data_IF_874051793512
#
_entry.id   IF_874051793512
#
_cell.length_a   1.000
_cell.length_b   1.000
_cell.length_c   1.000
_cell.angle_alpha   90.00
_cell.angle_beta   90.00
_cell.angle_gamma   90.00
#
_symmetry.space_group_name_H-M   'P 1'
#
loop_
_entity.id
_entity.type
_entity.pdbx_description
1 polymer ?
#
# COMPACT_ATOMS: atom_id res chain seq x y z
N UNK A 1 12.63 52.00 -43.20
CA UNK A 1 13.27 50.38 -42.91
C UNK A 1 13.44 50.26 -41.87
N UNK A 2 12.48 50.08 -40.73
CA UNK A 2 12.98 50.14 -39.61
C UNK A 2 12.65 48.44 -38.82
N UNK A 3 14.11 47.41 -38.44
CA UNK A 3 14.21 46.24 -38.25
C UNK A 3 14.52 46.59 -36.84
N UNK A 4 13.76 46.24 -35.38
CA UNK A 4 14.19 45.51 -34.32
C UNK A 4 13.36 45.63 -33.55
N UNK A 5 12.49 44.88 -33.56
CA UNK A 5 11.32 44.22 -32.53
C UNK A 5 11.81 43.05 -31.59
N UNK A 6 12.87 43.53 -30.51
CA UNK A 6 13.26 42.72 -29.91
C UNK A 6 12.12 42.16 -29.04
N UNK A 7 12.31 41.02 -28.96
CA UNK A 7 11.48 39.83 -27.84
C UNK A 7 11.23 40.29 -26.51
N UNK A 8 10.40 40.87 -26.13
CA UNK A 8 9.56 40.72 -24.72
C UNK A 8 9.87 39.68 -24.21
N UNK A 9 10.89 39.35 -23.58
CA UNK A 9 10.52 38.17 -22.68
C UNK A 9 10.25 38.38 -21.16
N UNK A 10 9.41 38.00 -21.09
CA UNK A 10 8.42 38.04 -20.17
C UNK A 10 9.33 37.45 -18.88
N UNK A 11 10.21 38.16 -18.68
CA UNK A 11 10.69 37.20 -17.16
C UNK A 11 9.25 36.89 -16.10
N UNK A 12 8.82 36.02 -16.21
CA UNK A 12 7.87 35.49 -15.12
C UNK A 12 8.59 36.00 -13.74
N UNK A 13 7.83 36.80 -12.94
CA UNK A 13 7.98 37.07 -11.62
C UNK A 13 7.50 36.24 -10.80
N UNK A 14 8.26 34.98 -11.07
CA UNK A 14 8.25 34.38 -9.89
C UNK A 14 7.21 33.58 -9.06
N UNK A 15 5.92 33.94 -9.56
CA UNK A 15 4.33 33.94 -8.83
C UNK A 15 3.80 33.69 -9.72
N UNK A 16 4.33 32.37 -10.46
CA UNK A 16 2.73 32.17 -11.71
C UNK A 16 1.87 32.27 -10.83
N UNK A 17 0.72 32.61 -11.04
CA UNK A 17 -0.67 33.11 -10.76
C UNK A 17 -1.48 31.47 -10.32
N UNK A 18 -2.04 31.38 -8.99
CA UNK A 18 -2.96 30.56 -8.76
C UNK A 18 -3.64 29.79 -10.40
N UNK A 19 -3.44 28.62 -10.57
CA UNK A 19 -4.23 27.86 -11.18
C UNK A 19 -5.99 28.40 -11.10
N UNK A 20 -6.46 28.24 -12.29
CA UNK A 20 -7.86 28.37 -12.27
C UNK A 20 -8.65 27.52 -11.56
N UNK A 21 -9.49 27.87 -11.06
CA UNK A 21 -10.74 27.60 -9.80
C UNK A 21 -11.14 26.11 -10.62
N UNK A 22 -11.46 26.39 -11.79
CA UNK A 22 -11.86 24.64 -12.33
C UNK A 22 -10.47 23.18 -11.90
N UNK A 23 -9.41 24.25 -12.07
CA UNK A 23 -8.28 22.90 -12.06
C UNK A 23 -8.34 22.79 -10.70
N UNK A 24 -8.55 23.65 -9.27
CA UNK A 24 -8.22 23.39 -7.94
C UNK A 24 -9.58 22.53 -7.56
N UNK A 25 -10.58 22.10 -8.52
CA UNK A 25 -12.04 21.64 -8.19
C UNK A 25 -11.24 20.25 -8.63
N UNK A 26 -11.06 20.34 -10.14
CA UNK A 26 -10.33 18.81 -10.77
C UNK A 26 -9.27 18.21 -9.69
N UNK A 27 -8.44 19.01 -9.24
CA UNK A 27 -7.52 18.28 -8.15
C UNK A 27 -8.29 17.92 -6.68
N UNK A 28 -8.76 18.62 -6.37
CA UNK A 28 -9.43 17.95 -5.41
C UNK A 28 -10.16 17.05 -5.24
N UNK A 29 -10.69 16.48 -6.62
CA UNK A 29 -11.52 15.39 -7.02
C UNK A 29 -10.75 14.35 -7.52
N UNK A 30 -9.63 14.69 -7.60
CA UNK A 30 -8.28 13.99 -8.09
C UNK A 30 -7.53 13.24 -6.57
N UNK A 31 -7.73 14.22 -6.00
CA UNK A 31 -7.33 13.93 -4.38
C UNK A 31 -8.06 13.09 -3.74
N UNK A 32 -9.21 13.48 -3.50
CA UNK A 32 -10.39 12.65 -2.47
C UNK A 32 -10.39 10.95 -3.56
N UNK A 33 -10.59 10.73 -4.76
CA UNK A 33 -10.55 10.12 -5.24
C UNK A 33 -8.85 8.93 -5.18
N UNK A 34 -8.18 9.34 -5.05
CA UNK A 34 -6.93 8.98 -4.90
C UNK A 34 -6.53 8.26 -3.45
N UNK A 35 -7.09 8.89 -2.58
CA UNK A 35 -6.96 8.67 -0.80
C UNK A 35 -8.26 7.78 -0.87
N UNK A 36 -9.74 8.02 -0.94
CA UNK A 36 -10.33 6.86 -0.51
C UNK A 36 -10.25 5.59 -0.60
N UNK A 37 -9.58 4.82 -1.38
CA UNK A 37 -9.30 3.11 -0.92
C UNK A 37 -8.30 3.37 -0.05
N UNK A 38 -7.99 3.94 0.23
CA UNK A 38 -6.97 3.78 1.70
C UNK A 38 -7.91 4.11 3.49
N UNK A 39 -9.20 4.55 3.10
CA UNK A 39 -9.59 4.81 4.41
C UNK A 39 -9.71 3.78 5.24
N UNK A 40 -9.90 2.67 4.42
CA UNK A 40 -10.45 1.15 4.79
C UNK A 40 -9.00 1.06 6.02
N UNK A 41 -8.02 1.05 5.59
CA UNK A 41 -6.72 0.71 5.92
C UNK A 41 -5.64 1.84 7.24
N UNK A 42 -6.30 3.03 6.90
CA UNK A 42 -5.54 4.08 7.63
C UNK A 42 -6.63 4.22 9.39
N UNK A 43 -5.82 4.15 10.23
CA UNK A 43 -6.46 4.71 11.59
C UNK A 43 -7.34 5.62 11.69
N UNK A 44 -8.46 5.52 12.10
CA UNK A 44 -9.56 5.87 12.27
C UNK A 44 -9.37 7.61 12.45
N UNK A 45 -8.42 8.36 13.12
CA UNK A 45 -7.77 9.55 13.54
C UNK A 45 -7.29 10.04 12.11
N UNK A 46 -6.55 9.35 11.45
CA UNK A 46 -5.55 9.65 10.20
C UNK A 46 -6.75 10.40 9.12
N UNK A 47 -7.52 9.20 9.13
CA UNK A 47 -8.70 9.53 7.96
C UNK A 47 -9.18 10.61 8.42
N UNK A 48 -10.00 10.92 9.47
CA UNK A 48 -10.62 11.94 9.99
C UNK A 48 -10.03 13.13 9.56
N UNK A 49 -8.79 13.34 10.32
CA UNK A 49 -7.32 14.34 10.03
C UNK A 49 -7.83 14.81 8.54
N UNK A 50 -7.32 13.68 7.83
CA UNK A 50 -7.06 13.94 6.08
C UNK A 50 -8.97 14.42 5.47
N UNK A 51 -9.83 14.52 6.13
CA UNK A 51 -11.00 14.98 5.76
C UNK A 51 -11.31 16.20 6.30
N UNK A 52 -10.56 16.76 7.56
CA UNK A 52 -10.62 17.68 8.07
C UNK A 52 -10.00 18.77 7.10
N UNK A 53 -8.50 18.27 6.91
CA UNK A 53 -7.71 19.10 6.19
C UNK A 53 -8.60 19.58 4.39
N UNK A 54 -9.10 18.34 3.89
CA UNK A 54 -9.41 18.46 2.84
C UNK A 54 -10.99 19.52 2.65
N UNK A 55 -11.69 19.42 3.97
CA UNK A 55 -12.75 20.31 3.83
C UNK A 55 -12.15 21.86 4.24
N UNK A 56 -11.24 22.08 4.84
CA UNK A 56 -10.73 23.39 5.51
C UNK A 56 -10.27 23.67 4.15
N UNK A 57 -9.65 23.32 3.45
CA UNK A 57 -8.93 23.51 2.19
C UNK A 57 -9.64 24.03 1.10
N UNK A 58 -11.09 23.19 1.15
CA UNK A 58 -12.26 23.40 0.33
C UNK A 58 -12.72 24.60 0.85
N UNK A 59 -12.90 24.96 1.66
CA UNK A 59 -13.60 26.19 2.69
C UNK A 59 -12.92 27.40 2.02
N UNK A 60 -11.64 27.50 2.21
CA UNK A 60 -10.81 28.23 2.10
C UNK A 60 -10.79 28.91 0.45
N UNK A 61 -11.20 27.86 -0.37
CA UNK A 61 -11.23 27.90 -2.09
C UNK A 61 -12.21 28.70 -1.92
N UNK A 62 -13.59 28.25 -1.35
CA UNK A 62 -15.15 29.07 -1.51
C UNK A 62 -14.67 30.57 -1.21
N UNK A 63 -14.33 30.53 -0.05
CA UNK A 63 -14.37 31.88 0.92
C UNK A 63 -13.26 32.91 0.31
N UNK A 64 -12.63 32.55 -0.32
CA UNK A 64 -11.13 33.31 -0.70
C UNK A 64 -10.20 33.64 0.30
N UNK A 65 -10.05 33.13 1.43
CA UNK A 65 -9.55 33.53 2.34
C UNK A 65 -8.16 33.22 2.43
N UNK A 66 -7.30 33.67 3.14
CA UNK A 66 -5.82 33.45 3.19
C UNK A 66 -5.64 32.08 4.07
N UNK A 67 -4.85 31.66 3.31
CA UNK A 67 -4.41 29.99 3.76
C UNK A 67 -3.79 30.19 4.95
N UNK A 68 -3.59 28.76 5.63
CA UNK A 68 -2.96 29.38 7.47
C UNK A 68 -1.64 29.73 7.30
N UNK A 69 -1.11 30.68 8.60
CA UNK A 69 -0.14 30.48 8.97
C UNK A 69 1.29 29.54 8.77
N UNK A 70 2.29 30.12 8.44
CA UNK A 70 3.23 28.51 8.43
C UNK A 70 3.71 27.88 10.00
N UNK A 71 3.33 28.65 11.10
CA UNK A 71 3.43 27.91 12.28
C UNK A 71 2.18 27.33 12.74
N UNK A 72 0.96 27.46 12.37
CA UNK A 72 -0.09 26.44 12.48
C UNK A 72 0.11 25.31 11.59
N UNK A 73 0.63 25.08 10.57
CA UNK A 73 0.91 24.10 9.29
C UNK A 73 2.57 23.76 10.33
N UNK A 74 3.25 23.87 10.52
CA UNK A 74 4.35 22.93 11.17
C UNK A 74 4.01 22.66 12.38
N UNK A 75 2.99 22.88 13.04
CA UNK A 75 2.62 22.61 14.64
C UNK A 75 1.53 21.44 14.28
N UNK A 76 0.76 21.29 13.01
CA UNK A 76 0.15 19.95 12.18
C UNK A 76 0.62 19.00 11.83
N UNK A 77 2.22 19.38 11.45
CA UNK A 77 2.80 18.76 10.29
C UNK A 77 3.90 17.63 11.70
N UNK A 78 4.65 18.31 12.64
CA UNK A 78 4.94 17.41 14.21
C UNK A 78 4.13 16.74 14.67
N UNK A 79 2.85 17.38 15.03
CA UNK A 79 1.83 16.77 15.30
C UNK A 79 1.45 15.52 14.74
N UNK A 80 1.43 15.64 13.20
CA UNK A 80 0.90 14.44 12.42
C UNK A 80 2.03 13.18 12.78
N UNK A 81 3.37 13.70 12.41
CA UNK A 81 4.53 13.07 12.78
C UNK A 81 4.63 11.60 14.84
N UNK A 82 4.16 13.09 15.12
CA UNK A 82 3.98 11.95 16.61
C UNK A 82 2.97 11.25 16.84
N UNK A 83 2.31 11.85 16.52
CA UNK A 83 0.80 10.38 16.52
C UNK A 83 1.14 9.47 15.73
N UNK A 84 2.02 9.66 14.38
CA UNK A 84 2.36 8.46 13.77
C UNK A 84 3.11 7.44 14.63
N UNK A 85 4.21 8.35 15.01
CA UNK A 85 5.28 7.48 15.69
C UNK A 85 4.71 6.47 16.94
N UNK A 86 3.92 7.23 17.66
CA UNK A 86 3.16 6.56 18.67
C UNK A 86 1.99 5.59 18.32
N UNK A 87 1.29 5.52 17.78
CA UNK A 87 0.45 4.49 16.70
C UNK A 87 1.34 3.08 16.27
N UNK A 88 2.20 3.91 15.28
CA UNK A 88 2.86 2.72 14.94
C UNK A 88 3.79 2.29 15.29
N UNK A 89 4.74 2.70 16.45
CA UNK A 89 6.36 2.81 17.21
C UNK A 89 7.70 2.55 15.81
N UNK A 90 7.04 3.23 15.03
CA UNK A 90 7.82 3.50 13.91
C UNK A 90 7.61 4.03 12.72
N UNK A 91 8.38 4.55 11.85
CA UNK A 91 7.75 5.57 10.37
C UNK A 91 8.23 4.67 9.50
N UNK A 92 8.80 3.58 9.44
CA UNK A 92 9.45 2.79 8.38
C UNK A 92 8.63 1.59 8.52
N UNK A 93 8.24 0.92 7.19
CA UNK A 93 7.17 0.13 7.08
C UNK A 93 6.11 0.35 6.34
N UNK A 94 5.06 -0.68 5.49
CA UNK A 94 4.77 -0.56 4.90
C UNK A 94 3.30 0.59 5.05
N UNK A 95 2.57 0.29 6.24
CA UNK A 95 1.53 0.65 6.90
C UNK A 95 2.01 2.95 7.44
N UNK A 96 3.05 2.43 8.08
CA UNK A 96 3.63 3.64 8.29
C UNK A 96 3.92 4.60 7.27
N UNK A 97 4.31 4.25 6.16
CA UNK A 97 4.83 4.71 5.21
C UNK A 97 3.94 5.47 4.40
N UNK A 98 2.92 4.22 3.88
CA UNK A 98 1.19 4.55 3.04
C UNK A 98 0.89 5.97 3.97
N UNK A 99 0.83 5.80 5.59
CA UNK A 99 -0.14 6.97 6.81
C UNK A 99 0.66 7.94 5.99
N UNK A 100 2.01 7.86 6.78
CA UNK A 100 2.87 9.23 6.50
C UNK A 100 2.83 9.49 4.99
N UNK A 101 2.53 8.76 3.86
CA UNK A 101 2.51 9.70 2.78
C UNK A 101 1.30 10.47 2.53
N UNK A 102 0.18 10.11 2.45
CA UNK A 102 -1.26 10.26 3.05
C UNK A 102 -1.43 11.91 3.88
N UNK A 103 -1.00 11.61 5.01
CA UNK A 103 -0.77 13.07 5.98
C UNK A 103 -0.33 13.77 5.14
N UNK A 104 1.27 14.03 4.85
CA UNK A 104 1.92 14.37 4.64
C UNK A 104 1.42 15.16 3.10
N UNK A 105 0.44 14.54 2.35
CA UNK A 105 -0.05 14.90 0.99
C UNK A 105 -1.47 15.87 1.24
N UNK A 106 -2.31 15.41 2.52
CA UNK A 106 -3.15 16.20 3.06
C UNK A 106 -2.52 17.79 3.59
N UNK A 107 -1.46 17.49 4.32
CA UNK A 107 -1.16 18.93 4.56
C UNK A 107 -0.13 19.58 3.10
N UNK A 108 0.41 18.88 2.32
CA UNK A 108 1.03 19.81 1.22
C UNK A 108 -0.29 20.27 0.13
N UNK A 109 -1.48 19.28 0.27
CA UNK A 109 -2.90 19.90 -0.50
C UNK A 109 -3.32 21.20 0.22
N UNK A 110 -3.33 21.15 1.56
CA UNK A 110 -3.82 22.31 1.95
C UNK A 110 -2.99 23.55 2.09
N UNK A 111 -1.69 23.28 1.73
CA UNK A 111 -0.85 24.77 1.29
C UNK A 111 -0.68 24.82 0.02
N UNK A 112 -1.52 24.67 -0.65
CA UNK A 112 -1.43 24.74 -2.53
C UNK A 112 -1.24 26.33 -2.81
N UNK A 113 -0.96 26.85 -3.03
CA UNK A 113 -0.08 28.41 -3.48
C UNK A 113 0.43 28.54 -5.18
N UNK A 114 0.75 27.88 -5.67
CA UNK A 114 1.35 28.25 -6.71
C UNK A 114 0.99 26.78 -7.37
N UNK A 115 1.46 27.02 -9.05
CA UNK A 115 0.75 25.81 -10.03
C UNK A 115 2.38 24.56 -9.70
N UNK A 116 3.76 24.80 -9.27
CA UNK A 116 4.49 24.30 -8.88
C UNK A 116 3.85 22.98 -7.47
N UNK A 117 2.78 23.64 -6.44
CA UNK A 117 2.56 23.29 -5.69
C UNK A 117 1.58 21.90 -6.04
N UNK A 118 0.32 22.73 -6.89
CA UNK A 118 -0.36 21.67 -7.51
C UNK A 118 0.33 20.94 -8.74
N UNK A 119 1.26 20.75 -9.34
CA UNK A 119 2.33 19.54 -9.35
C UNK A 119 2.54 18.71 -8.62
N UNK A 120 3.23 19.32 -7.83
CA UNK A 120 3.49 18.18 -6.75
C UNK A 120 2.65 17.26 -6.49
N UNK A 121 1.36 18.34 -5.71
CA UNK A 121 0.17 17.54 -5.18
C UNK A 121 -0.17 16.36 -5.76
N UNK A 122 -0.35 16.57 -7.39
CA UNK A 122 -0.75 15.77 -8.54
C UNK A 122 0.49 14.27 -8.75
N UNK A 123 1.51 14.40 -8.62
CA UNK A 123 2.11 13.39 -8.08
C UNK A 123 2.18 12.52 -7.25
N UNK A 124 2.01 13.25 -5.72
CA UNK A 124 1.69 12.39 -4.59
C UNK A 124 0.56 12.01 -4.74
N UNK A 125 -0.57 12.57 -5.34
CA UNK A 125 -1.72 11.22 -5.85
C UNK A 125 -1.70 10.15 -6.69
N UNK A 126 -0.11 10.35 -7.37
CA UNK A 126 0.20 9.37 -8.38
C UNK A 126 0.66 8.28 -7.56
N UNK A 127 1.95 8.78 -6.43
CA UNK A 127 2.26 7.65 -5.53
C UNK A 127 1.36 7.20 -4.39
N UNK A 128 0.14 8.10 -4.04
CA UNK A 128 -0.82 7.22 -3.01
C UNK A 128 -1.51 6.16 -4.00
N UNK A 129 -1.92 6.48 -5.54
CA UNK A 129 -2.37 5.14 -5.98
C UNK A 129 -1.76 3.93 -6.13
N UNK A 130 -0.09 4.04 -6.36
CA UNK A 130 0.76 3.28 -6.51
C UNK A 130 0.35 2.34 -5.20
N UNK A 131 0.54 3.13 -3.96
CA UNK A 131 0.33 2.30 -2.26
C UNK A 131 -0.46 1.66 -2.28
N UNK A 132 -1.55 1.81 -2.77
CA UNK A 132 -2.98 0.80 -3.31
C UNK A 132 -2.89 -0.55 -3.00
N UNK A 133 -1.85 -0.60 -4.39
CA UNK A 133 -1.71 -2.11 -4.71
C UNK A 133 -0.79 -2.90 -3.88
N UNK A 134 -0.18 -2.36 -2.81
CA UNK A 134 0.49 -2.69 -1.72
C UNK A 134 -0.52 -3.31 -0.73
N UNK A 135 -1.98 -2.99 -0.78
CA UNK A 135 -2.61 -3.57 0.16
C UNK A 135 -3.64 -4.92 -0.83
N UNK A 136 -4.15 -4.78 -1.84
CA UNK A 136 -5.08 -5.41 -2.50
C UNK A 136 -4.44 -5.78 -4.30
N UNK A 137 -4.49 -6.29 -4.71
CA UNK A 137 -4.65 -6.94 -6.03
C UNK A 137 -5.60 -7.05 -6.85
N UNK A 138 -6.81 -6.69 -6.27
CA UNK A 138 -8.12 -7.11 -7.05
C UNK A 138 -8.32 -6.09 -8.31
N UNK A 139 -9.31 -7.14 -9.15
CA UNK A 139 -9.33 -6.54 -10.14
C UNK A 139 -9.61 -5.05 -10.47
N UNK A 140 -10.98 -5.09 -9.49
CA UNK A 140 -12.01 -4.16 -9.00
C UNK A 140 -11.41 -3.04 -8.63
N UNK A 141 -10.31 -3.13 -7.58
CA UNK A 141 -8.78 -1.73 -7.69
C UNK A 141 -8.55 -1.61 -8.89
N UNK A 142 -7.85 -2.56 -9.44
CA UNK A 142 -7.33 -2.39 -10.86
C UNK A 142 -7.98 -1.60 -11.73
N UNK A 143 -9.32 -1.65 -11.76
CA UNK A 143 -10.07 -0.76 -12.84
C UNK A 143 -10.38 0.51 -12.20
N UNK A 144 -10.66 0.93 -10.88
CA UNK A 144 -10.56 1.52 -10.11
C UNK A 144 -9.48 2.81 -10.01
N UNK A 145 -8.30 2.10 -9.57
CA UNK A 145 -6.88 2.92 -9.97
C UNK A 145 -6.83 3.21 -11.37
N UNK A 146 -7.29 2.63 -12.24
CA UNK A 146 -6.86 2.89 -14.15
C UNK A 146 -8.20 4.47 -13.91
N UNK A 147 -9.49 4.55 -13.42
CA UNK A 147 -10.33 5.34 -13.75
C UNK A 147 -9.34 6.90 -12.87
N UNK A 148 -8.50 6.61 -11.52
CA UNK A 148 -7.94 7.68 -10.98
C UNK A 148 -7.07 8.02 -11.90
N UNK A 149 -5.68 7.66 -12.27
CA UNK A 149 -4.69 7.63 -13.33
C UNK A 149 -5.32 8.54 -14.38
N UNK A 150 -6.34 7.86 -14.73
CA UNK A 150 -6.79 8.70 -16.19
C UNK A 150 -7.18 10.44 -15.59
N UNK A 151 -8.09 10.39 -14.79
CA UNK A 151 -8.51 11.66 -13.97
C UNK A 151 -7.12 12.72 -13.47
N UNK A 152 -6.16 12.11 -12.41
CA UNK A 152 -4.98 12.57 -12.35
C UNK A 152 -3.78 13.08 -13.80
N UNK A 153 -4.30 12.27 -14.89
CA UNK A 153 -3.33 12.82 -15.90
C UNK A 153 -4.35 13.68 -16.78
N UNK A 154 -5.79 13.84 -16.59
CA UNK A 154 -6.17 15.07 -16.91
C UNK A 154 -6.06 16.17 -16.75
N UNK A 155 -6.01 16.11 -15.07
CA UNK A 155 -5.55 17.62 -14.21
C UNK A 155 -4.44 18.24 -14.88
N UNK A 156 -3.53 17.07 -14.77
CA UNK A 156 -1.94 17.46 -14.73
C UNK A 156 -1.57 18.16 -16.18
N UNK A 157 -2.51 17.62 -17.59
CA UNK A 157 -3.04 18.19 -19.44
C UNK A 157 -3.19 19.52 -18.44
N UNK A 158 -4.25 19.79 -18.43
CA UNK A 158 -5.54 21.10 -17.64
C UNK A 158 -4.56 22.41 -17.43
N UNK A 159 -3.28 21.40 -16.53
CA UNK A 159 -2.71 22.83 -15.39
C UNK A 159 -1.64 22.91 -16.46
N UNK A 160 -1.20 22.38 -17.23
CA UNK A 160 0.31 22.50 -18.27
C UNK A 160 -0.59 23.50 -19.84
N UNK A 161 -1.50 22.81 -20.17
CA UNK A 161 -2.17 23.71 -21.55
C UNK A 161 -2.66 24.47 -21.40
N UNK A 162 -1.95 25.75 -21.52
CA UNK A 162 -2.38 27.35 -22.06
C UNK A 162 -3.61 27.18 -22.53
N UNK A 163 -4.47 26.27 -23.30
CA UNK A 163 -5.89 26.26 -24.05
C UNK A 163 -6.50 25.76 -23.60
N UNK A 164 -7.08 26.20 -22.16
CA UNK A 164 -8.19 25.95 -21.23
C UNK A 164 -9.32 25.04 -21.93
N UNK A 165 -9.21 24.31 -22.78
CA UNK A 165 -10.47 22.78 -23.41
C UNK A 165 -10.94 22.46 -21.78
N UNK A 166 -12.75 22.59 -22.68
CA UNK A 166 -13.46 21.90 -21.14
C UNK A 166 -12.56 20.49 -20.67
N UNK A 167 -12.82 20.19 -19.19
CA UNK A 167 -12.30 19.02 -18.56
C UNK A 167 -12.66 17.46 -19.18
N UNK A 168 -14.25 17.41 -19.50
CA UNK A 168 -14.21 16.67 -20.45
C UNK A 168 -13.53 16.14 -21.61
N UNK A 169 -12.65 17.48 -22.22
CA UNK A 169 -11.81 16.58 -23.64
C UNK A 169 -10.60 16.39 -22.88
N UNK A 170 -9.90 16.76 -21.95
CA UNK A 170 -8.60 16.46 -21.56
C UNK A 170 -9.10 14.91 -21.02
N UNK A 171 -10.48 14.58 -20.27
CA UNK A 171 -10.35 12.98 -19.73
C UNK A 171 -10.14 12.55 -20.64
N UNK A 172 -11.14 12.89 -21.89
CA UNK A 172 -11.00 11.64 -23.05
C UNK A 172 -9.62 11.45 -23.67
N UNK A 173 -8.60 12.69 -23.99
CA UNK A 173 -7.45 12.87 -24.38
C UNK A 173 -6.41 11.72 -23.51
N UNK A 174 -7.03 11.94 -21.86
CA UNK A 174 -6.04 11.18 -21.24
C UNK A 174 -6.52 9.36 -21.14
N UNK A 175 -7.33 9.52 -21.78
CA UNK A 175 -7.61 7.61 -21.46
C UNK A 175 -7.37 7.24 -22.65
N UNK A 176 -7.13 8.14 -24.21
CA UNK A 176 -6.44 7.56 -25.28
C UNK A 176 -5.08 7.81 -24.76
N UNK A 177 -4.12 7.80 -24.23
CA UNK A 177 -3.29 8.17 -24.38
C UNK A 177 -2.49 6.99 -23.32
N UNK A 178 -3.68 6.62 -22.45
CA UNK A 178 -3.08 5.32 -21.42
C UNK A 178 -3.64 4.30 -21.68
N UNK A 179 -4.34 4.32 -22.80
CA UNK A 179 -4.93 3.26 -23.91
C UNK A 179 -3.79 2.46 -24.45
N UNK A 180 -3.42 3.84 -25.12
CA UNK A 180 -1.88 3.72 -26.20
C UNK A 180 -0.60 3.34 -25.38
N UNK A 181 -0.60 3.26 -24.25
CA UNK A 181 0.19 2.67 -23.39
C UNK A 181 -0.02 1.43 -22.47
N UNK A 182 -1.38 1.13 -22.77
CA UNK A 182 -1.59 -0.33 -22.06
C UNK A 182 -0.91 -1.53 -22.89
N UNK A 183 -0.70 -1.89 -24.52
CA UNK A 183 0.02 -2.27 -24.85
C UNK A 183 1.49 -2.53 -24.26
N UNK A 184 2.55 -1.31 -24.34
CA UNK A 184 3.71 -1.15 -23.28
C UNK A 184 3.67 -1.63 -22.12
N UNK A 185 2.57 -1.39 -21.15
CA UNK A 185 2.36 -1.90 -20.09
C UNK A 185 2.13 -3.56 -19.85
N UNK A 186 1.68 -4.27 -21.05
CA UNK A 186 1.24 -5.26 -20.79
C UNK A 186 2.68 -6.13 -21.36
N UNK A 187 3.68 -5.86 -22.01
CA UNK A 187 4.93 -6.27 -22.30
C UNK A 187 5.80 -6.09 -21.08
N UNK A 188 5.69 -4.78 -20.40
CA UNK A 188 6.24 -4.87 -19.60
C UNK A 188 6.31 -5.66 -17.98
N UNK A 189 4.81 -6.05 -18.28
CA UNK A 189 4.51 -6.91 -17.32
C UNK A 189 4.53 -8.36 -17.45
N UNK A 190 4.87 -8.94 -18.48
CA UNK A 190 5.25 -9.96 -19.49
C UNK A 190 6.26 -10.38 -19.34
N UNK A 191 6.96 -9.36 -19.68
CA UNK A 191 8.89 -9.61 -19.52
C UNK A 191 9.75 -9.56 -18.27
N UNK A 192 8.83 -8.48 -17.22
CA UNK A 192 9.35 -8.61 -15.72
C UNK A 192 8.75 -9.36 -14.71
N UNK A 193 9.99 -10.23 -14.04
CA UNK A 193 9.33 -11.14 -13.19
C UNK A 193 8.89 -10.59 -11.97
N UNK A 194 7.47 -10.97 -11.44
CA UNK A 194 6.61 -10.58 -10.21
C UNK A 194 7.23 -10.89 -9.24
N UNK A 195 8.24 -9.94 -8.88
CA UNK A 195 9.45 -10.96 -7.73
C UNK A 195 8.54 -9.70 -6.74
N UNK A 196 8.31 -10.48 -5.40
CA UNK A 196 7.83 -9.86 -4.19
C UNK A 196 8.54 -9.35 -3.21
N UNK A 197 9.10 -8.79 -3.64
CA UNK A 197 10.26 -7.57 -3.04
C UNK A 197 9.75 -6.83 -2.57
N UNK A 198 9.54 -6.83 -0.60
CA UNK A 198 9.03 -6.50 -0.08
C UNK A 198 10.01 -5.30 0.27
N UNK A 199 10.02 -4.15 -0.51
CA UNK A 199 10.90 -2.99 -0.58
C UNK A 199 10.73 -1.88 0.21
N UNK A 200 8.91 -1.99 1.06
CA UNK A 200 8.90 -1.46 1.93
C UNK A 200 7.63 -1.33 3.34
N UNK A 201 7.88 -3.08 3.43
CA UNK A 201 7.24 -4.29 4.19
C UNK A 201 8.43 -4.75 5.49
N UNK A 202 7.64 -4.62 6.25
CA UNK A 202 8.84 -5.34 7.45
C UNK A 202 8.54 -6.51 7.13
N UNK A 203 9.67 -7.35 7.53
CA UNK A 203 9.70 -8.98 7.61
C UNK A 203 8.46 -9.27 8.57
N UNK A 204 7.28 -9.50 8.14
CA UNK A 204 6.18 -9.93 8.75
C UNK A 204 4.61 -9.79 7.70
N UNK A 205 5.17 -8.42 6.71
CA UNK A 205 4.22 -7.73 5.55
C UNK A 205 4.14 -8.48 4.46
N UNK A 206 4.38 -9.37 4.44
CA UNK A 206 4.53 -10.40 3.23
C UNK A 206 3.74 -11.43 3.11
N UNK A 207 2.95 -11.74 3.88
CA UNK A 207 2.02 -12.88 4.67
C UNK A 207 0.31 -12.62 3.60
N UNK A 208 0.25 -12.20 2.48
CA UNK A 208 -1.18 -11.74 2.01
C UNK A 208 -1.44 -12.42 1.25
N UNK A 209 -0.43 -13.39 0.66
CA UNK A 209 -0.22 -14.01 -0.95
C UNK A 209 0.13 -15.56 -0.61
N UNK A 210 0.32 -16.19 0.41
CA UNK A 210 0.64 -17.50 0.34
C UNK A 210 -0.20 -18.55 1.32
N UNK A 211 -1.01 -19.26 0.99
CA UNK A 211 -1.40 -20.03 1.73
C UNK A 211 -1.09 -21.12 2.36
N UNK A 212 -0.76 -20.85 4.32
CA UNK A 212 0.37 -21.50 5.03
C UNK A 212 -0.28 -21.48 6.55
N UNK A 213 -0.08 -22.09 7.35
CA UNK A 213 0.09 -22.37 8.60
C UNK A 213 1.13 -21.28 9.17
N UNK A 214 0.18 -20.04 10.11
CA UNK A 214 0.71 -19.09 10.31
C UNK A 214 1.46 -19.05 11.76
N UNK A 215 1.88 -18.30 12.79
CA UNK A 215 2.66 -18.16 13.91
C UNK A 215 1.42 -17.75 14.97
N UNK A 216 0.09 -17.55 14.36
CA UNK A 216 -1.20 -17.22 15.20
C UNK A 216 -2.50 -17.69 14.35
N UNK A 217 -2.92 -18.12 15.06
CA UNK A 217 -4.32 -18.89 15.15
C UNK A 217 -5.49 -18.13 16.07
N UNK A 218 -6.59 -17.58 14.75
CA UNK A 218 -7.69 -16.91 15.61
C UNK A 218 -9.09 -18.21 15.32
N UNK A 219 -10.28 -17.81 15.70
CA UNK A 219 -11.24 -18.63 15.63
C UNK A 219 -11.74 -18.30 14.29
N UNK A 220 -11.89 -19.54 13.70
CA UNK A 220 -12.58 -19.49 12.35
C UNK A 220 -11.17 -19.19 11.31
N UNK A 221 -10.00 -18.71 11.10
CA UNK A 221 -8.91 -18.35 10.50
C UNK A 221 -8.36 -19.74 9.81
N UNK A 222 -8.44 -20.97 9.90
CA UNK A 222 -8.54 -22.20 9.91
C UNK A 222 -9.45 -22.79 8.57
N UNK A 223 -10.06 -21.63 8.45
CA UNK A 223 -11.29 -21.77 7.07
C UNK A 223 -10.73 -22.08 5.61
N UNK A 224 -9.99 -20.35 5.64
CA UNK A 224 -9.06 -20.63 4.45
C UNK A 224 -8.25 -21.51 3.57
N UNK A 225 -7.44 -22.21 5.03
CA UNK A 225 -6.73 -23.31 4.78
C UNK A 225 -7.64 -24.28 4.10
N UNK A 226 -8.43 -25.02 4.61
CA UNK A 226 -9.26 -26.17 3.87
C UNK A 226 -9.80 -25.58 2.24
N UNK A 227 -10.03 -24.50 2.46
CA UNK A 227 -10.47 -23.86 0.97
C UNK A 227 -9.41 -24.02 -0.17
N UNK A 228 -7.80 -24.37 0.31
CA UNK A 228 -6.73 -24.80 -0.60
C UNK A 228 -6.14 -25.55 -0.69
N UNK A 229 -6.14 -25.75 -2.25
CA UNK A 229 -5.92 -27.12 -2.69
C UNK A 229 -4.44 -26.92 -2.93
N UNK A 230 -3.32 -26.37 -2.60
CA UNK A 230 -2.32 -26.40 -2.73
C UNK A 230 -0.94 -27.07 -1.95
N UNK A 231 -0.47 -27.59 -2.33
CA UNK A 231 0.61 -28.74 -2.05
C UNK A 231 1.14 -28.05 -0.74
N UNK A 232 0.85 -28.54 0.25
CA UNK A 232 2.00 -27.86 1.18
C UNK A 232 3.24 -28.64 1.74
N UNK A 233 3.47 -30.03 1.42
CA UNK A 233 4.41 -30.80 1.06
C UNK A 233 4.48 -31.99 1.01
N UNK A 234 5.06 -32.91 0.67
CA UNK A 234 5.59 -33.89 0.02
C UNK A 234 6.11 -35.16 0.86
N UNK A 235 5.69 -36.01 1.39
CA UNK A 235 6.44 -37.12 2.52
C UNK A 235 6.76 -38.42 1.87
N UNK A 236 7.79 -38.80 1.74
CA UNK A 236 8.23 -40.16 1.02
C UNK A 236 8.65 -41.15 2.28
N UNK A 237 7.92 -41.87 2.47
CA UNK A 237 7.85 -43.21 3.60
C UNK A 237 9.04 -44.29 3.06
N UNK A 238 10.06 -44.28 4.03
CA UNK A 238 10.98 -46.16 3.56
C UNK A 238 9.78 -46.89 4.28
N UNK A 239 9.36 -47.53 3.83
CA UNK A 239 8.41 -49.30 3.63
C UNK A 239 7.43 -48.79 3.95
N UNK A 240 6.33 -49.38 4.71
CA UNK A 240 4.70 -49.75 4.70
C UNK A 240 4.59 -47.90 5.32
N UNK A 241 3.52 -47.86 4.37
CA UNK A 241 3.16 -46.01 4.99
C UNK A 241 2.05 -46.63 6.30
N UNK A 242 2.46 -45.82 7.44
CA UNK A 242 1.45 -45.24 8.79
C UNK A 242 -0.28 -45.43 8.23
N UNK A 243 -0.93 -46.18 9.17
CA UNK A 243 -2.47 -46.02 9.03
C UNK A 243 -2.93 -44.04 9.47
N UNK A 244 -3.76 -44.17 8.79
CA UNK A 244 -4.35 -42.55 8.60
C UNK A 244 -4.18 -41.50 9.84
N UNK A 245 -4.44 -42.41 10.66
CA UNK A 245 -4.38 -42.50 12.33
C UNK A 245 -3.01 -41.65 12.55
N UNK A 246 -2.18 -41.82 12.17
CA UNK A 246 -0.74 -41.78 12.54
C UNK A 246 0.10 -40.85 11.73
N UNK A 247 -0.61 -40.63 10.63
CA UNK A 247 -0.11 -39.52 9.44
C UNK A 247 -0.41 -38.36 10.40
N UNK A 248 -0.24 -37.99 11.80
CA UNK A 248 -0.39 -36.86 12.62
C UNK A 248 0.80 -35.73 12.20
N UNK A 249 0.95 -34.62 11.07
CA UNK A 249 2.35 -33.96 10.65
C UNK A 249 2.32 -32.80 11.61
N UNK A 250 3.12 -32.99 12.22
CA UNK A 250 3.03 -31.89 13.64
C UNK A 250 3.79 -30.80 12.66
N UNK A 251 3.56 -29.39 13.06
CA UNK A 251 4.31 -28.10 12.52
C UNK A 251 4.57 -27.50 13.65
N UNK A 252 3.78 -26.33 14.20
CA UNK A 252 3.47 -25.35 15.50
C UNK A 252 2.86 -25.67 16.17
N UNK A 253 3.39 -25.04 17.47
CA UNK A 253 2.32 -25.66 18.69
C UNK A 253 2.30 -23.73 19.39
N UNK A 254 1.04 -23.56 19.40
CA UNK A 254 0.65 -22.16 20.01
C UNK A 254 -0.12 -22.80 21.36
N UNK A 255 0.91 -21.88 22.46
CA UNK A 255 0.73 -22.15 23.55
C UNK A 255 0.59 -21.00 24.58
N UNK A 256 0.59 -20.42 23.78
CA UNK A 256 0.11 -18.78 24.22
C UNK A 256 -1.37 -18.11 23.92
N UNK A 257 -2.57 -17.80 24.83
CA UNK A 257 -3.68 -17.44 24.27
C UNK A 257 -3.96 -15.94 25.20
N UNK A 258 -3.96 -15.39 24.29
CA UNK A 258 -4.50 -13.99 23.94
C UNK A 258 -4.56 -13.18 23.31
N UNK A 259 -6.00 -12.03 23.54
CA UNK A 259 -6.51 -11.19 22.62
C UNK A 259 -7.96 -12.30 21.85
N UNK A 260 -8.22 -13.14 22.16
CA UNK A 260 -8.49 -14.24 21.44
C UNK A 260 -7.92 -14.73 20.19
N UNK A 261 -6.77 -14.86 20.25
CA UNK A 261 -5.83 -15.61 19.53
C UNK A 261 -4.73 -16.63 20.08
N UNK A 262 -4.63 -17.12 19.35
CA UNK A 262 -3.13 -18.46 20.23
C UNK A 262 -2.46 -18.11 19.37
N UNK A 263 -1.18 -17.76 19.97
CA UNK A 263 0.08 -17.49 19.40
C UNK A 263 0.96 -18.55 20.24
N UNK A 264 2.57 -18.46 19.00
CA UNK A 264 3.90 -19.50 19.55
C UNK A 264 4.67 -19.09 20.71
N UNK A 265 4.52 -19.25 22.23
CA UNK A 265 5.53 -19.10 22.84
C UNK A 265 7.09 -18.83 22.40
N UNK A 266 7.38 -17.56 22.24
CA UNK A 266 8.64 -17.35 22.11
C UNK A 266 9.70 -17.85 23.17
N UNK A 267 9.11 -17.83 24.67
CA UNK A 267 9.60 -17.64 25.52
C UNK A 267 10.21 -19.40 26.30
N UNK A 268 9.33 -20.01 25.42
CA UNK A 268 9.54 -21.18 25.67
C UNK A 268 10.29 -22.04 24.75
N UNK A 269 9.76 -21.55 23.64
CA UNK A 269 11.18 -21.89 22.19
C UNK A 269 12.76 -21.73 22.85
N UNK A 270 12.67 -20.73 23.78
CA UNK A 270 14.52 -20.04 23.81
C UNK A 270 14.67 -21.17 24.88
N UNK A 271 13.68 -21.43 25.51
CA UNK A 271 14.29 -22.43 26.71
C UNK A 271 14.22 -23.86 26.52
N UNK A 272 14.20 -24.64 25.39
CA UNK A 272 13.62 -25.87 25.30
C UNK A 272 15.41 -26.05 24.72
N UNK A 273 15.91 -26.64 26.12
CA UNK A 273 17.31 -27.50 26.08
C UNK A 273 16.57 -28.86 25.12
N UNK A 274 17.04 -29.02 23.60
CA UNK A 274 17.00 -30.43 22.86
C UNK A 274 16.73 -31.31 23.71
N UNK A 275 15.52 -32.06 24.21
CA UNK A 275 15.44 -33.52 25.13
C UNK A 275 15.38 -34.47 24.22
N UNK A 276 16.66 -35.13 24.09
CA UNK A 276 17.06 -36.46 23.64
C UNK A 276 15.59 -37.20 23.24
N UNK A 277 15.29 -37.44 22.09
CA UNK A 277 14.11 -38.10 22.17
C UNK A 277 14.39 -39.29 22.66
N UNK A 278 13.59 -39.88 23.75
CA UNK A 278 13.61 -41.40 24.38
C UNK A 278 13.04 -42.16 23.22
N UNK A 279 13.09 -42.84 21.98
CA UNK A 279 13.01 -43.52 21.06
C UNK A 279 13.32 -44.71 20.88
N UNK A 280 12.46 -46.03 20.77
CA UNK A 280 12.83 -47.42 20.27
C UNK A 280 12.75 -47.43 18.64
N UNK A 281 14.38 -47.79 18.84
CA UNK A 281 15.11 -47.53 17.47
C UNK A 281 13.92 -48.94 16.55
N UNK A 282 13.28 -49.92 16.89
CA UNK A 282 12.54 -50.70 16.17
C UNK A 282 10.94 -49.95 15.49
N UNK A 283 11.25 -49.23 16.45
CA UNK A 283 9.49 -48.09 15.82
C UNK A 283 10.23 -46.62 14.87
N UNK A 284 11.27 -46.95 14.77
CA UNK A 284 11.39 -45.46 14.03
C UNK A 284 11.36 -45.64 12.85
N UNK A 285 10.30 -44.58 12.34
CA UNK A 285 10.52 -44.26 10.71
C UNK A 285 11.22 -43.47 10.05
N UNK A 286 11.42 -44.17 9.25
CA UNK A 286 12.42 -42.95 8.11
C UNK A 286 11.35 -42.81 6.94
N UNK A 287 11.50 -41.23 6.72
CA UNK A 287 11.07 -40.58 5.85
C UNK A 287 11.94 -39.27 5.05
N UNK A 288 11.51 -39.09 4.28
CA UNK A 288 12.44 -37.71 3.28
C UNK A 288 10.77 -37.26 2.66
N UNK A 289 11.27 -35.69 3.21
CA UNK A 289 9.99 -34.19 3.03
C UNK A 289 10.61 -33.60 2.24
N UNK A 290 9.86 -33.13 1.19
CA UNK A 290 9.92 -32.44 0.06
C UNK A 290 8.78 -31.07 0.79
N UNK A 291 9.10 -29.99 0.95
CA UNK A 291 8.49 -28.73 1.74
C UNK A 291 8.62 -27.85 0.64
N UNK A 292 7.09 -27.31 0.25
CA UNK A 292 6.51 -26.23 -0.48
C UNK A 292 7.27 -25.08 0.25
N UNK A 293 7.73 -23.86 -0.74
CA UNK A 293 7.81 -22.79 -0.27
C UNK A 293 7.31 -22.02 0.94
N UNK A 294 6.91 -21.82 1.96
CA UNK A 294 5.74 -21.65 3.08
C UNK A 294 6.63 -20.30 3.67
N UNK A 295 7.54 -19.63 3.48
CA UNK A 295 8.26 -18.72 3.84
C UNK A 295 8.06 -18.61 5.81
N UNK A 296 8.36 -19.65 6.71
CA UNK A 296 8.33 -19.68 7.52
C UNK A 296 9.73 -20.85 7.91
N UNK A 297 9.96 -20.75 8.95
CA UNK A 297 11.63 -21.09 9.98
C UNK A 297 10.72 -22.80 10.54
N UNK A 298 9.45 -23.37 10.15
CA UNK A 298 9.29 -24.62 10.72
C UNK A 298 9.13 -25.62 9.61
N UNK A 299 9.61 -26.68 10.32
CA UNK A 299 9.38 -28.22 9.47
C UNK A 299 8.30 -29.04 9.81
N UNK A 300 7.34 -29.87 9.04
CA UNK A 300 6.70 -30.80 9.73
C UNK A 300 7.44 -32.03 9.57
N UNK A 301 6.66 -32.43 10.67
CA UNK A 301 7.24 -33.88 11.45
C UNK A 301 6.18 -34.50 11.75
N UNK A 302 6.35 -35.94 11.71
CA UNK A 302 5.53 -36.97 12.55
C UNK A 302 5.45 -36.61 13.54
N UNK A 303 4.56 -37.04 14.58
CA UNK A 303 4.54 -37.11 16.20
C UNK A 303 3.74 -38.35 16.65
#
# INVERSE_FOLDING_TARGET
MNKHRWLKFNISTGRDPLPDQQALIALSLGFALSVSPHVEYLPMWLSLFTIVLFLWRMWIMKRAIAIPMRAVRLLLLIGLCVLLYRHYGTLLGRDAGVAMLIGLSALKFLEIRTFRDCMIVVFLCFMIVLTSFLYSQSMLLGAYMLVIVIVLTAVMQYLNHSDRSRLSVMVRRSAVLIALAMPIGVVLFLLFPRVPIGLFGLPGDSHAGMTGMSDVIKPGSINRLNESDEIAFRADIDGKAPDMKQRYWRGIVLGEYTNNSWKQNKRYLQTLRSPQPEYDPADALKYSVLLEPSNTRWVFSLD
#
